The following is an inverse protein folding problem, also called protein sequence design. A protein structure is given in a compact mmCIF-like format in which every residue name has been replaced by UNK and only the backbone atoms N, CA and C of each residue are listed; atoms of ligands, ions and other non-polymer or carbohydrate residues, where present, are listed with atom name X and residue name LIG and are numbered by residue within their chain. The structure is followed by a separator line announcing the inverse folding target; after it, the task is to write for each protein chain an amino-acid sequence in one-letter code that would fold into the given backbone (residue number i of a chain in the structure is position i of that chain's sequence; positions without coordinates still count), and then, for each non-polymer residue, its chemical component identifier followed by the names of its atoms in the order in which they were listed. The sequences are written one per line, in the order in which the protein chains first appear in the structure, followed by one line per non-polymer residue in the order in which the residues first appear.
data_IF_678057690205
#
_entry.id   IF_678057690205
#
_cell.length_a   1.000
_cell.length_b   1.000
_cell.length_c   1.000
_cell.angle_alpha   90.00
_cell.angle_beta   90.00
_cell.angle_gamma   90.00
#
_symmetry.space_group_name_H-M   'P 1'
#
loop_
_entity.id
_entity.type
_entity.pdbx_description
1 polymer ?
#
# COMPACT_ATOMS: atom_id res chain seq x y z
N UNK A 1 53.17 12.75 43.93
CA UNK A 1 52.58 14.06 43.40
C UNK A 1 50.51 13.07 42.94
N UNK A 2 50.64 12.65 43.68
CA UNK A 2 49.44 10.99 43.11
C UNK A 2 48.27 10.79 44.22
N UNK A 3 48.05 11.95 44.93
CA UNK A 3 46.76 10.94 46.09
C UNK A 3 45.45 12.39 46.19
N UNK A 4 46.41 13.75 45.97
CA UNK A 4 45.53 14.41 46.37
C UNK A 4 44.70 15.02 44.84
N UNK A 5 45.27 14.86 44.15
CA UNK A 5 45.05 15.22 42.45
C UNK A 5 43.87 14.44 42.11
N UNK A 6 43.36 13.46 42.61
CA UNK A 6 42.97 12.64 41.95
C UNK A 6 41.62 12.27 43.14
N UNK A 7 41.52 12.45 44.10
CA UNK A 7 40.71 13.24 44.81
C UNK A 7 39.73 14.18 44.84
N UNK A 8 40.42 15.40 44.27
CA UNK A 8 40.28 16.70 43.54
C UNK A 8 39.12 16.34 42.33
N UNK A 9 39.85 15.87 41.73
CA UNK A 9 39.27 15.23 40.07
C UNK A 9 38.28 14.69 40.18
N UNK A 10 37.57 13.72 41.13
CA UNK A 10 37.01 12.99 41.73
C UNK A 10 35.35 13.77 42.25
N UNK A 11 36.05 14.62 43.80
CA UNK A 11 34.92 15.58 44.11
C UNK A 11 34.21 16.22 42.71
N UNK A 12 35.19 17.52 41.90
CA UNK A 12 34.80 18.10 40.82
C UNK A 12 33.79 17.25 39.78
N UNK A 13 34.34 16.18 39.68
CA UNK A 13 32.98 15.01 38.84
C UNK A 13 32.05 14.95 39.47
N UNK A 14 31.94 14.73 40.83
CA UNK A 14 30.87 14.04 41.23
C UNK A 14 30.39 15.94 41.30
N UNK A 15 30.86 16.92 41.85
CA UNK A 15 30.19 18.41 42.07
C UNK A 15 29.31 18.89 40.51
N UNK A 16 30.15 18.20 39.48
CA UNK A 16 29.52 18.31 37.68
C UNK A 16 28.40 17.74 37.42
N UNK A 17 27.96 16.41 38.37
CA UNK A 17 27.24 15.27 38.19
C UNK A 17 26.15 15.72 38.50
N UNK A 18 25.36 16.49 39.27
CA UNK A 18 24.47 17.10 40.20
C UNK A 18 23.99 18.77 40.84
N UNK A 19 24.17 19.52 39.37
CA UNK A 19 24.31 20.37 39.74
C UNK A 19 22.91 21.38 39.20
N UNK A 20 22.35 21.92 39.64
CA UNK A 20 20.62 22.61 39.89
C UNK A 20 21.06 23.84 39.03
N UNK A 21 21.01 24.54 38.01
CA UNK A 21 21.34 25.25 37.15
C UNK A 21 20.18 26.22 36.94
N UNK A 22 20.35 27.38 35.96
CA UNK A 22 19.05 28.14 35.32
C UNK A 22 18.23 26.92 34.04
N UNK A 23 19.35 25.91 33.79
CA UNK A 23 18.25 25.19 32.62
C UNK A 23 17.93 23.64 33.18
N UNK A 24 17.73 23.51 34.90
CA UNK A 24 17.24 22.80 35.09
C UNK A 24 18.39 21.94 36.00
N UNK A 25 17.95 20.46 36.67
CA UNK A 25 18.65 19.64 37.18
C UNK A 25 19.41 18.76 35.90
N UNK A 26 20.41 19.11 36.45
CA UNK A 26 21.93 18.22 35.72
C UNK A 26 22.12 16.99 35.71
N UNK A 27 22.03 16.08 34.94
CA UNK A 27 22.36 14.80 35.39
C UNK A 27 23.27 14.00 33.88
N UNK A 28 24.46 13.88 34.47
CA UNK A 28 25.55 13.31 33.21
C UNK A 28 25.56 11.95 33.35
N UNK A 29 25.02 11.47 32.48
CA UNK A 29 25.66 9.81 32.03
C UNK A 29 27.16 9.40 32.49
N UNK A 30 27.31 8.24 32.23
CA UNK A 30 28.70 7.55 32.00
C UNK A 30 29.57 7.86 30.98
N UNK A 31 29.13 8.25 29.86
CA UNK A 31 29.81 9.01 28.32
C UNK A 31 29.88 10.29 28.59
N UNK A 32 28.89 11.20 29.87
CA UNK A 32 29.20 12.62 29.53
C UNK A 32 27.83 13.08 28.59
N UNK A 33 26.68 12.60 28.56
CA UNK A 33 25.79 13.27 27.89
C UNK A 33 24.79 13.68 28.87
N UNK A 34 23.76 14.38 28.80
CA UNK A 34 22.76 14.67 29.36
C UNK A 34 21.58 14.04 29.41
N UNK A 35 21.00 14.05 30.45
CA UNK A 35 19.75 13.42 30.95
C UNK A 35 18.30 14.38 30.11
N UNK A 36 17.80 14.11 29.29
CA UNK A 36 17.04 15.42 28.57
C UNK A 36 15.74 14.75 28.08
N UNK A 37 14.59 16.00 28.15
CA UNK A 37 13.21 15.14 27.70
C UNK A 37 13.20 15.96 26.47
N UNK A 38 12.80 15.09 25.20
CA UNK A 38 12.31 15.29 24.10
C UNK A 38 10.84 15.67 24.38
N UNK A 39 10.33 16.58 23.84
CA UNK A 39 9.00 16.90 23.33
C UNK A 39 8.81 16.98 21.50
N UNK A 40 7.58 16.22 21.45
CA UNK A 40 6.87 16.00 19.81
C UNK A 40 6.09 17.05 19.97
N UNK A 41 6.27 17.95 19.00
CA UNK A 41 4.74 19.00 18.83
C UNK A 41 4.15 19.04 17.49
N UNK A 42 2.78 19.34 17.60
CA UNK A 42 2.00 18.84 16.39
C UNK A 42 1.33 20.21 16.46
N UNK A 43 0.82 20.58 15.24
CA UNK A 43 -0.16 21.64 15.19
C UNK A 43 -1.90 21.22 14.80
N UNK A 44 -2.68 22.00 16.18
CA UNK A 44 -3.68 21.24 16.05
C UNK A 44 -4.84 21.99 15.14
N UNK A 45 -5.44 21.22 15.02
CA UNK A 45 -6.60 21.47 13.72
C UNK A 45 -7.46 22.23 14.12
N UNK A 46 -7.95 21.96 15.23
CA UNK A 46 -9.07 22.46 16.34
C UNK A 46 -8.46 24.28 16.29
N UNK A 47 -7.63 24.25 16.75
CA UNK A 47 -6.89 25.85 17.32
C UNK A 47 -6.60 26.43 16.99
N UNK A 48 -5.43 25.54 15.89
CA UNK A 48 -4.65 26.13 14.22
C UNK A 48 -3.31 26.54 15.13
N UNK A 49 -2.56 26.15 16.55
CA UNK A 49 -1.94 26.15 17.30
C UNK A 49 -0.86 25.06 17.84
N UNK A 50 0.20 25.46 18.17
CA UNK A 50 1.19 24.45 18.36
C UNK A 50 1.05 23.34 20.05
N UNK A 51 1.06 23.07 19.70
CA UNK A 51 0.53 22.14 20.84
C UNK A 51 1.20 20.61 21.54
N UNK A 52 1.58 19.98 22.46
CA UNK A 52 2.86 19.05 22.70
C UNK A 52 1.57 17.75 22.95
N UNK A 53 1.99 16.76 21.80
CA UNK A 53 1.83 15.33 21.53
C UNK A 53 2.15 14.71 22.88
N UNK A 54 3.39 14.47 22.94
CA UNK A 54 4.20 13.53 23.61
C UNK A 54 5.56 13.99 24.25
N UNK A 55 5.82 13.82 25.12
CA UNK A 55 7.44 13.74 25.90
C UNK A 55 7.99 12.35 26.19
N UNK A 56 9.51 12.37 25.36
CA UNK A 56 10.26 11.25 25.80
C UNK A 56 11.39 11.84 26.86
N UNK A 57 11.30 10.86 28.38
CA UNK A 57 12.57 10.95 28.66
C UNK A 57 13.47 10.02 29.19
N UNK A 58 14.79 10.36 28.66
CA UNK A 58 16.10 9.48 27.80
C UNK A 58 16.64 8.92 29.51
N UNK A 59 15.94 9.87 31.08
CA UNK A 59 16.56 9.07 31.88
C UNK A 59 15.96 7.91 32.30
N UNK A 60 14.91 7.93 31.66
CA UNK A 60 13.62 6.73 32.10
C UNK A 60 13.56 5.87 31.24
N UNK A 61 14.04 6.24 29.91
CA UNK A 61 13.84 5.70 28.47
C UNK A 61 12.08 5.43 28.43
N UNK A 62 11.34 6.67 28.67
CA UNK A 62 10.02 6.63 28.94
C UNK A 62 9.17 7.43 28.06
N UNK A 63 8.59 7.61 27.34
CA UNK A 63 7.37 8.13 26.36
C UNK A 63 6.23 8.76 27.79
N UNK A 64 5.65 9.94 27.88
CA UNK A 64 4.95 10.05 28.43
C UNK A 64 3.68 10.98 27.32
N UNK A 65 2.53 10.31 27.26
CA UNK A 65 1.72 11.14 26.77
C UNK A 65 0.97 12.18 27.45
N UNK A 66 0.63 13.57 26.77
CA UNK A 66 -0.05 14.55 27.04
C UNK A 66 -0.94 14.74 26.77
N UNK A 67 -1.37 14.33 25.59
CA UNK A 67 -2.94 14.18 24.75
C UNK A 67 -3.39 12.89 24.53
N UNK A 68 -4.23 12.84 25.45
CA UNK A 68 -4.86 11.09 24.62
C UNK A 68 -5.75 11.41 23.46
N UNK A 69 -6.42 12.45 23.08
CA UNK A 69 -7.07 12.46 21.97
C UNK A 69 -6.66 13.72 20.68
N UNK A 70 -5.47 13.57 20.37
CA UNK A 70 -4.63 14.52 20.05
C UNK A 70 -5.93 15.39 18.54
N UNK A 71 -5.76 16.43 18.02
CA UNK A 71 -6.57 17.19 17.17
C UNK A 71 -5.62 16.82 15.64
N UNK A 72 -5.14 15.75 15.23
CA UNK A 72 -4.24 15.72 14.58
C UNK A 72 -4.80 15.84 13.21
N UNK A 73 -4.06 15.75 12.00
CA UNK A 73 -4.51 15.95 10.22
C UNK A 73 -4.80 14.80 9.62
N UNK A 74 -4.50 13.48 10.17
CA UNK A 74 -4.48 12.30 10.24
C UNK A 74 -5.49 11.56 10.10
N UNK A 75 -6.28 10.66 9.26
CA UNK A 75 -7.92 10.44 9.14
C UNK A 75 -7.75 9.03 10.16
N UNK A 76 -7.19 8.79 11.38
CA UNK A 76 -7.17 8.25 12.58
C UNK A 76 -5.55 7.03 12.70
N UNK A 77 -5.16 7.06 11.22
CA UNK A 77 -3.59 6.68 11.52
C UNK A 77 -2.78 7.47 10.72
N UNK A 78 -1.41 7.14 10.90
CA UNK A 78 0.02 7.96 9.71
C UNK A 78 0.01 7.39 8.84
N UNK A 79 0.23 8.13 7.97
CA UNK A 79 0.53 7.52 6.28
C UNK A 79 1.53 6.59 6.45
N UNK A 80 1.52 5.83 5.56
CA UNK A 80 2.39 4.93 5.07
C UNK A 80 3.93 5.38 4.68
N UNK A 81 5.16 4.84 4.64
CA UNK A 81 6.42 5.57 4.58
C UNK A 81 6.94 5.16 3.54
N UNK A 82 6.67 4.24 3.23
CA UNK A 82 6.86 3.97 1.86
C UNK A 82 5.56 4.32 0.88
N UNK A 83 6.44 5.16 -0.64
CA UNK A 83 5.58 5.28 -1.70
C UNK A 83 5.04 4.03 -2.17
N UNK A 84 3.61 4.63 -2.34
CA UNK A 84 2.87 3.19 -3.46
C UNK A 84 3.49 2.73 -4.26
N UNK A 85 3.89 1.60 -4.53
CA UNK A 85 4.68 1.29 -5.83
C UNK A 85 3.67 1.31 -7.06
N UNK A 86 3.24 1.87 -7.91
CA UNK A 86 2.31 2.05 -8.97
C UNK A 86 3.12 1.22 -9.93
N UNK A 87 3.80 0.66 -9.82
CA UNK A 87 3.79 -0.81 -10.83
C UNK A 87 2.91 -1.30 -10.19
N UNK A 88 2.59 -2.00 -9.02
CA UNK A 88 1.75 -3.07 -8.32
C UNK A 88 0.28 -2.43 -9.02
N UNK A 89 -0.26 -1.45 -9.42
CA UNK A 89 -1.52 -0.78 -10.02
C UNK A 89 -1.41 -1.29 -11.30
N UNK A 90 -0.28 -1.07 -11.68
CA UNK A 90 -0.02 -1.61 -13.59
C UNK A 90 -0.17 -2.85 -13.45
N UNK A 91 0.62 -3.87 -13.13
CA UNK A 91 0.64 -5.03 -12.88
C UNK A 91 -0.69 -5.62 -13.07
N UNK A 92 -1.83 -5.45 -11.84
CA UNK A 92 -2.70 -5.92 -11.75
C UNK A 92 -3.78 -5.17 -13.02
N UNK A 93 -3.81 -4.22 -13.53
CA UNK A 93 -4.44 -3.58 -14.79
C UNK A 93 -4.15 -4.76 -15.98
N UNK A 94 -2.64 -4.96 -16.35
CA UNK A 94 -2.39 -5.35 -17.69
C UNK A 94 -2.70 -7.11 -17.22
N UNK A 95 -2.91 -7.56 -16.11
CA UNK A 95 -3.24 -9.15 -15.95
C UNK A 95 -4.61 -9.07 -16.52
N UNK A 96 -5.25 -8.22 -15.85
CA UNK A 96 -6.95 -7.84 -16.25
C UNK A 96 -7.06 -8.33 -17.88
N UNK A 97 -6.43 -6.94 -18.34
CA UNK A 97 -6.60 -7.28 -19.53
C UNK A 97 -6.07 -8.36 -20.67
N UNK A 98 -4.72 -8.87 -20.08
CA UNK A 98 -4.30 -9.91 -20.37
C UNK A 98 -5.58 -11.18 -20.49
N UNK A 99 -6.20 -11.23 -19.38
CA UNK A 99 -7.02 -12.08 -19.31
C UNK A 99 -8.46 -12.41 -20.24
N UNK A 100 -8.50 -11.01 -19.76
CA UNK A 100 -10.07 -10.60 -21.50
C UNK A 100 -9.40 -11.07 -22.78
N UNK A 101 -8.58 -11.11 -23.10
CA UNK A 101 -7.84 -11.03 -24.74
C UNK A 101 -7.94 -12.47 -24.67
N UNK A 102 -7.64 -13.35 -23.97
CA UNK A 102 -7.67 -14.75 -23.86
C UNK A 102 -9.19 -15.23 -24.25
N UNK A 103 -9.70 -15.05 -23.46
CA UNK A 103 -11.54 -15.16 -22.85
C UNK A 103 -11.63 -15.11 -24.34
N UNK A 104 -11.72 -13.88 -25.27
CA UNK A 104 -12.35 -13.30 -26.09
C UNK A 104 -11.90 -14.08 -27.61
N UNK A 105 -10.80 -14.74 -27.52
CA UNK A 105 -9.57 -15.41 -28.78
C UNK A 105 -10.63 -17.08 -27.92
N UNK A 106 -10.70 -17.29 -27.08
CA UNK A 106 -10.97 -18.51 -26.64
C UNK A 106 -12.36 -18.76 -27.57
N UNK A 107 -13.25 -17.79 -27.18
CA UNK A 107 -14.80 -17.30 -27.54
C UNK A 107 -15.13 -17.66 -28.88
N UNK A 108 -14.21 -16.82 -29.74
CA UNK A 108 -14.22 -17.07 -30.98
C UNK A 108 -13.64 -18.63 -31.38
N UNK A 109 -12.33 -18.77 -31.49
CA UNK A 109 -12.04 -19.82 -31.51
C UNK A 109 -13.27 -21.13 -31.30
N UNK A 110 -13.75 -21.19 -29.94
CA UNK A 110 -15.01 -22.09 -29.51
C UNK A 110 -16.31 -21.96 -30.96
N UNK A 111 -16.90 -20.82 -30.95
CA UNK A 111 -17.54 -20.64 -32.34
C UNK A 111 -17.21 -20.86 -33.29
N UNK A 112 -15.99 -20.90 -34.00
CA UNK A 112 -15.73 -21.08 -35.28
C UNK A 112 -15.96 -22.90 -35.17
N UNK A 113 -15.26 -23.97 -33.88
CA UNK A 113 -15.18 -25.35 -34.22
C UNK A 113 -16.52 -25.52 -34.11
N UNK A 114 -17.55 -24.79 -33.49
CA UNK A 114 -19.06 -25.14 -33.52
C UNK A 114 -19.39 -25.06 -34.94
N UNK A 115 -19.33 -24.16 -35.23
CA UNK A 115 -19.72 -23.75 -36.56
C UNK A 115 -19.41 -24.89 -37.81
N UNK A 116 -17.99 -25.00 -37.80
CA UNK A 116 -17.68 -26.20 -38.80
C UNK A 116 -17.90 -27.47 -38.46
N UNK A 117 -18.06 -28.14 -37.47
CA UNK A 117 -18.78 -28.70 -37.05
C UNK A 117 -19.65 -29.19 -37.10
N UNK A 118 -20.84 -28.38 -37.20
CA UNK A 118 -22.52 -28.39 -37.73
C UNK A 118 -22.23 -28.18 -39.02
N UNK A 119 -21.89 -27.78 -39.30
CA UNK A 119 -21.49 -27.79 -41.47
C UNK A 119 -20.94 -29.08 -41.79
N UNK A 120 -19.92 -29.62 -41.31
CA UNK A 120 -19.79 -31.16 -41.54
C UNK A 120 -20.75 -32.15 -41.21
N UNK A 121 -21.48 -31.85 -40.22
CA UNK A 121 -22.40 -32.96 -40.33
C UNK A 121 -23.95 -32.19 -40.81
N UNK A 122 -24.19 -31.06 -41.19
CA UNK A 122 -25.11 -30.74 -42.06
C UNK A 122 -24.63 -31.66 -43.51
N UNK A 123 -23.47 -31.35 -43.90
CA UNK A 123 -23.01 -31.75 -45.36
C UNK A 123 -23.08 -33.41 -45.72
N UNK A 124 -23.08 -34.28 -44.29
CA UNK A 124 -23.39 -35.65 -44.30
C UNK A 124 -24.45 -35.91 -44.11
N UNK A 125 -25.53 -35.08 -43.73
CA UNK A 125 -26.88 -35.30 -43.85
C UNK A 125 -27.54 -35.02 -45.04
N UNK A 126 -27.19 -34.01 -46.19
CA UNK A 126 -27.61 -33.75 -47.75
C UNK A 126 -26.69 -34.12 -48.10
N UNK A 127 -25.60 -35.47 -48.03
CA UNK A 127 -25.16 -36.43 -49.17
C UNK A 127 -26.16 -37.48 -49.38
N UNK A 128 -26.79 -37.81 -48.40
CA UNK A 128 -27.92 -39.02 -48.47
C UNK A 128 -28.82 -38.80 -49.10
N UNK A 129 -29.31 -37.31 -49.81
CA UNK A 129 -30.32 -37.02 -50.73
C UNK A 129 -29.85 -37.34 -51.70
N UNK A 130 -30.53 -38.31 -52.75
CA UNK A 130 -30.31 -39.18 -54.19
C UNK A 130 -30.11 -37.92 -54.94
N UNK A 131 -29.50 -37.71 -55.76
CA UNK A 131 -29.67 -37.08 -57.03
C UNK A 131 -30.73 -36.55 -57.70
N UNK A 132 -31.71 -38.09 -57.85
CA UNK A 132 -32.95 -37.60 -58.34
C UNK A 132 -34.31 -37.21 -57.82
N UNK A 133 -33.96 -37.08 -56.64
CA UNK A 133 -35.16 -35.89 -55.95
C UNK A 133 -34.55 -34.40 -55.77
N UNK A 134 -33.38 -33.99 -56.76
CA UNK A 134 -33.16 -32.69 -56.77
C UNK A 134 -33.82 -32.10 -57.83
N UNK A 135 -34.95 -31.97 -58.06
CA UNK A 135 -35.20 -31.18 -59.40
C UNK A 135 -34.90 -30.05 -60.10
N UNK A 136 -34.98 -29.62 -61.23
CA UNK A 136 -34.62 -28.65 -61.19
C UNK A 136 -36.10 -27.55 -61.17
N UNK A 137 -36.17 -26.67 -60.61
CA UNK A 137 -37.01 -25.54 -59.86
C UNK A 137 -37.75 -25.49 -61.03
N UNK A 138 -39.34 -25.94 -61.33
CA UNK A 138 -40.28 -25.67 -62.23
C UNK A 138 -39.97 -23.97 -62.16
N UNK A 139 -40.31 -23.44 -63.23
CA UNK A 139 -40.09 -22.29 -63.75
C UNK A 139 -41.31 -21.92 -64.14
N UNK A 140 -42.25 -22.35 -64.36
CA UNK A 140 -44.00 -21.86 -64.02
C UNK A 140 -44.73 -21.08 -62.97
N UNK A 141 -44.02 -21.26 -61.89
CA UNK A 141 -44.74 -20.91 -60.94
C UNK A 141 -44.77 -19.39 -60.51
N UNK A 142 -43.61 -18.35 -61.51
CA UNK A 142 -43.41 -17.19 -61.44
C UNK A 142 -43.76 -16.07 -62.60
N UNK A 143 -45.49 -16.50 -62.71
CA UNK A 143 -46.02 -15.49 -63.77
C UNK A 143 -47.50 -15.57 -63.00
N UNK A 144 -47.45 -14.68 -62.03
CA UNK A 144 -48.82 -13.94 -61.88
C UNK A 144 -48.62 -12.87 -62.33
N UNK A 145 -49.61 -12.93 -63.17
CA UNK A 145 -50.51 -11.74 -64.07
C UNK A 145 -50.91 -10.52 -63.24
#
# INVERSE_FOLDING_TARGET
MLRGEEELANALKDSKRHSNSMGGRYVLDEYGDRDVNFSFIYTSLHTGKYETLLVFDTSKNKTIEKHPNPALGWKGKLPYDEPKNSEDLKKDVAVIVLGLIVVVVTAIALIFYRQNRKERLMQKKWSHISPHQIGPLDEKEVSLK
#
